data_IF_328201947362
#
_entry.id   IF_328201947362
#
_cell.length_a   1.000
_cell.length_b   1.000
_cell.length_c   1.000
_cell.angle_alpha   90.00
_cell.angle_beta   90.00
_cell.angle_gamma   90.00
#
_symmetry.space_group_name_H-M   'P 1'
#
loop_
_entity.id
_entity.type
_entity.pdbx_description
1 polymer ?
#
# COMPACT_ATOMS: atom_id res chain seq x y z
N UNK A 1 0.37 22.77 -45.10
CA UNK A 1 -0.52 21.78 -44.89
C UNK A 1 0.23 21.07 -43.93
N UNK A 2 1.29 21.84 -43.65
CA UNK A 2 2.71 21.31 -42.10
C UNK A 2 2.05 21.73 -40.30
N UNK A 3 1.28 22.80 -40.64
CA UNK A 3 0.58 23.00 -39.58
C UNK A 3 -1.00 22.31 -38.85
N UNK A 4 -1.41 21.67 -39.55
CA UNK A 4 -2.71 21.11 -39.60
C UNK A 4 -1.79 18.94 -39.06
N UNK A 5 -1.17 18.86 -39.27
CA UNK A 5 0.02 17.46 -39.15
C UNK A 5 0.57 17.74 -37.42
N UNK A 6 0.83 18.66 -37.49
CA UNK A 6 1.60 19.22 -35.97
C UNK A 6 0.66 19.48 -35.13
N UNK A 7 -0.31 20.09 -35.36
CA UNK A 7 -1.67 20.34 -34.19
C UNK A 7 -1.95 18.86 -34.42
N UNK A 8 -2.11 18.20 -35.01
CA UNK A 8 -2.63 16.56 -34.57
C UNK A 8 -1.66 15.97 -33.87
N UNK A 9 -0.54 15.51 -34.44
CA UNK A 9 0.49 15.13 -33.27
C UNK A 9 0.64 15.78 -31.69
N UNK A 10 0.56 16.40 -31.60
CA UNK A 10 0.58 17.26 -30.53
C UNK A 10 -1.02 16.79 -29.58
N UNK A 11 -2.10 16.79 -30.29
CA UNK A 11 -3.17 16.18 -29.55
C UNK A 11 -3.05 14.94 -29.77
N UNK A 12 -2.66 13.97 -30.37
CA UNK A 12 -2.33 12.54 -30.02
C UNK A 12 -1.49 12.29 -29.08
N UNK A 13 0.01 13.05 -28.60
CA UNK A 13 0.66 13.12 -27.84
C UNK A 13 0.25 13.29 -26.33
N UNK A 14 -0.88 14.49 -26.23
CA UNK A 14 -1.31 14.58 -25.00
C UNK A 14 -2.51 13.97 -24.59
N UNK A 15 -3.47 13.19 -25.41
CA UNK A 15 -3.97 12.10 -25.44
C UNK A 15 -3.44 10.54 -24.98
N UNK A 16 -2.25 10.20 -25.14
CA UNK A 16 -0.93 9.13 -24.24
C UNK A 16 -0.83 9.44 -23.24
N UNK A 17 -0.18 10.77 -23.07
CA UNK A 17 0.25 10.81 -21.66
C UNK A 17 -0.88 11.32 -20.39
N UNK A 18 -2.31 11.61 -21.30
CA UNK A 18 -3.51 11.70 -20.24
C UNK A 18 -4.14 10.33 -19.95
N UNK A 19 -3.96 9.42 -21.10
CA UNK A 19 -3.87 7.77 -20.75
C UNK A 19 -3.14 6.88 -19.36
N UNK A 20 -1.87 7.37 -20.11
CA UNK A 20 -0.71 7.00 -19.31
C UNK A 20 -1.12 7.18 -17.81
N UNK A 21 -1.40 8.60 -17.14
CA UNK A 21 -1.66 9.11 -16.56
C UNK A 21 -3.36 8.53 -15.46
N UNK A 22 -3.92 8.23 -16.40
CA UNK A 22 -5.35 7.64 -15.76
C UNK A 22 -4.85 6.42 -15.89
N UNK A 23 -3.79 5.88 -16.32
CA UNK A 23 -4.12 4.55 -15.99
C UNK A 23 -2.84 4.16 -14.63
N UNK A 24 -2.17 4.75 -14.43
CA UNK A 24 -1.42 4.86 -13.36
C UNK A 24 -1.93 5.31 -11.99
N UNK A 25 -3.10 6.10 -12.12
CA UNK A 25 -4.14 6.68 -10.73
C UNK A 25 -4.84 5.28 -10.59
N UNK A 26 -5.29 4.44 -11.65
CA UNK A 26 -5.94 2.89 -11.65
C UNK A 26 -5.08 2.53 -11.05
N UNK A 27 -3.72 2.29 -11.05
CA UNK A 27 -2.54 1.17 -10.21
C UNK A 27 -2.64 1.86 -8.86
N UNK A 28 -3.11 3.53 -8.61
CA UNK A 28 -3.06 3.31 -7.25
C UNK A 28 -4.26 3.31 -6.32
N UNK A 29 -4.92 3.77 -7.01
CA UNK A 29 -6.35 3.28 -6.48
C UNK A 29 -6.36 1.47 -6.13
N UNK A 30 -5.70 0.92 -7.23
CA UNK A 30 -6.13 -0.86 -6.48
C UNK A 30 -4.86 -0.99 -5.60
N UNK A 31 -4.28 0.00 -5.27
CA UNK A 31 -2.85 -0.48 -3.77
C UNK A 31 -3.93 0.23 -2.79
N UNK A 32 -4.64 1.12 -2.75
CA UNK A 32 -5.43 1.68 -1.60
C UNK A 32 -6.60 0.89 -1.50
N UNK A 33 -6.90 -0.02 -1.96
CA UNK A 33 -8.19 -1.05 -1.71
C UNK A 33 -7.39 -2.17 -1.39
N UNK A 34 -5.97 -2.30 -1.41
CA UNK A 34 -5.73 -3.36 -0.85
C UNK A 34 -5.25 -3.48 0.56
N UNK A 35 -5.18 -2.20 0.99
CA UNK A 35 -4.78 -1.58 2.10
C UNK A 35 -5.70 -2.27 3.49
N UNK A 36 -7.00 -2.36 3.38
CA UNK A 36 -8.25 -3.13 4.70
C UNK A 36 -7.58 -4.47 4.41
N UNK A 37 -7.45 -4.94 3.15
CA UNK A 37 -7.35 -6.32 3.34
C UNK A 37 -6.17 -6.71 3.36
N UNK A 38 -4.63 -6.35 3.71
CA UNK A 38 -3.92 -6.82 4.41
C UNK A 38 -3.99 -6.39 5.17
N UNK A 39 -4.49 -5.39 6.26
CA UNK A 39 -5.02 -4.95 7.62
C UNK A 39 -5.60 -6.44 8.44
N UNK A 40 -6.83 -6.83 7.69
CA UNK A 40 -7.21 -7.82 8.33
C UNK A 40 -6.24 -9.11 8.60
N UNK A 41 -5.96 -9.63 7.03
CA UNK A 41 -5.01 -10.51 7.36
C UNK A 41 -3.58 -10.29 8.75
N UNK A 42 -3.06 -8.89 8.61
CA UNK A 42 -2.90 -8.65 9.59
C UNK A 42 -3.05 -9.09 11.01
N UNK A 43 -4.32 -8.35 11.30
CA UNK A 43 -5.06 -8.84 12.02
C UNK A 43 -5.04 -10.22 12.55
N UNK A 44 -5.68 -10.58 11.83
CA UNK A 44 -5.97 -12.35 12.08
C UNK A 44 -4.92 -12.77 12.55
N UNK A 45 -3.66 -12.79 11.96
CA UNK A 45 -2.77 -13.06 11.95
C UNK A 45 -2.10 -13.17 13.56
N UNK A 46 -1.68 -11.76 13.95
CA UNK A 46 -1.89 -11.33 15.42
C UNK A 46 -2.71 -12.17 16.39
N UNK A 47 -4.10 -11.72 16.33
CA UNK A 47 -5.12 -13.18 17.27
C UNK A 47 -4.39 -13.93 17.42
N UNK A 48 -4.79 -15.04 15.88
CA UNK A 48 -4.20 -15.97 16.37
C UNK A 48 -2.82 -16.81 16.79
N UNK A 49 -1.90 -16.07 16.79
CA UNK A 49 -0.68 -15.68 17.54
C UNK A 49 -0.53 -15.71 19.19
N UNK A 50 -0.97 -14.71 19.12
CA UNK A 50 -1.28 -13.98 21.12
C UNK A 50 -2.33 -14.95 21.34
N UNK A 51 -3.67 -16.18 20.52
CA UNK A 51 -4.13 -16.96 21.15
C UNK A 51 -3.30 -18.14 21.66
N UNK A 52 -2.37 -18.81 20.83
CA UNK A 52 -1.42 -19.49 21.20
C UNK A 52 -0.35 -19.37 22.10
N UNK A 53 0.06 -18.77 22.13
CA UNK A 53 0.94 -17.36 23.30
C UNK A 53 0.40 -17.20 24.56
N UNK A 54 -0.89 -17.72 24.37
CA UNK A 54 -1.14 -17.85 26.21
C UNK A 54 -1.25 -19.06 26.77
N UNK A 55 -0.82 -19.07 28.15
CA UNK A 55 0.22 -20.37 28.96
C UNK A 55 -1.26 -21.25 29.77
N UNK A 56 -1.21 -22.12 28.68
CA UNK A 56 -1.87 -23.52 29.55
C UNK A 56 -1.96 -23.48 30.42
N UNK A 57 -3.29 -23.40 31.09
CA UNK A 57 -3.36 -23.96 32.95
C UNK A 57 -3.31 -25.34 32.88
N UNK A 58 -1.64 -25.31 33.37
CA UNK A 58 -0.91 -26.83 34.02
C UNK A 58 -2.03 -27.16 35.04
N UNK A 59 -2.57 -28.27 34.91
CA UNK A 59 -3.20 -29.33 35.67
C UNK A 59 -2.29 -30.06 35.43
N UNK A 60 -0.94 -30.22 35.59
CA UNK A 60 0.42 -31.57 35.82
C UNK A 60 0.45 -31.56 37.30
N UNK A 61 0.18 -30.97 38.22
CA UNK A 61 0.21 -30.58 39.51
C UNK A 61 -0.80 -31.56 40.05
N UNK A 62 -0.51 -32.71 41.42
CA UNK A 62 -1.74 -33.59 41.84
C UNK A 62 -1.95 -32.36 42.91
N UNK A 63 -1.59 -31.37 43.55
CA UNK A 63 -1.94 -30.77 44.20
C UNK A 63 -3.25 -29.78 44.00
N UNK A 64 -3.22 -29.10 42.71
CA UNK A 64 -3.86 -28.12 41.69
C UNK A 64 -4.66 -29.05 41.45
N UNK A 65 -4.58 -30.56 41.09
CA UNK A 65 -5.97 -31.32 40.60
C UNK A 65 -6.88 -31.06 41.84
N UNK A 66 -6.58 -31.63 43.50
CA UNK A 66 -7.21 -31.99 44.36
C UNK A 66 -7.94 -30.69 44.78
N UNK A 67 -6.87 -29.68 44.56
CA UNK A 67 -7.81 -28.45 44.90
C UNK A 67 -9.17 -28.02 43.79
N UNK A 68 -8.75 -27.96 42.65
CA UNK A 68 -9.74 -28.25 41.28
C UNK A 68 -11.33 -28.97 42.26
N UNK A 69 -10.65 -30.03 42.45
CA UNK A 69 -11.87 -31.40 42.80
C UNK A 69 -12.49 -30.80 43.86
N UNK A 70 -11.55 -30.33 44.97
CA UNK A 70 -12.21 -30.05 46.36
C UNK A 70 -13.35 -29.14 46.16
N UNK A 71 -13.11 -27.87 45.10
CA UNK A 71 -14.05 -26.62 44.36
C UNK A 71 -14.82 -26.78 43.40
N UNK A 72 -14.93 -28.12 43.04
CA UNK A 72 -15.70 -28.00 41.71
C UNK A 72 -16.72 -27.67 41.50
N UNK A 73 -17.60 -26.43 40.87
CA UNK A 73 -18.52 -25.96 40.57
C UNK A 73 -18.67 -25.63 39.58
N UNK A 74 -20.46 -25.45 38.96
CA UNK A 74 -20.15 -24.76 37.83
C UNK A 74 -19.44 -23.57 36.90
N UNK A 75 -19.24 -22.42 38.19
CA UNK A 75 -18.69 -21.48 37.99
C UNK A 75 -17.28 -21.57 37.91
N UNK A 76 -16.57 -22.51 38.87
CA UNK A 76 -14.90 -22.79 38.33
C UNK A 76 -14.96 -23.62 36.83
N UNK A 77 -15.73 -24.23 36.43
CA UNK A 77 -15.67 -25.30 35.14
C UNK A 77 -15.39 -23.93 34.12
N UNK A 78 -16.42 -23.30 33.92
CA UNK A 78 -16.63 -21.79 33.04
C UNK A 78 -15.58 -21.12 33.15
N UNK A 79 -15.01 -20.64 33.82
CA UNK A 79 -13.78 -20.16 34.23
C UNK A 79 -12.53 -20.91 33.53
N UNK A 80 -12.20 -22.12 34.59
CA UNK A 80 -11.29 -22.88 33.66
C UNK A 80 -11.30 -23.01 31.75
N UNK A 81 -12.68 -23.55 31.69
CA UNK A 81 -12.66 -23.89 30.19
C UNK A 81 -12.40 -22.12 29.50
N UNK A 82 -13.07 -21.16 29.84
CA UNK A 82 -12.83 -19.74 29.15
C UNK A 82 -11.14 -19.21 29.60
N UNK A 83 -10.43 -20.10 30.50
CA UNK A 83 -8.89 -19.68 30.22
C UNK A 83 -8.11 -20.85 29.86
N UNK A 84 -8.56 -21.92 29.87
CA UNK A 84 -7.65 -22.71 29.09
C UNK A 84 -7.82 -22.54 27.68
N UNK A 85 -6.54 -22.59 27.11
CA UNK A 85 -6.46 -22.94 25.58
C UNK A 85 -7.12 -25.06 25.34
N UNK A 86 -8.32 -24.80 25.11
CA UNK A 86 -8.64 -26.48 24.41
C UNK A 86 -7.91 -26.19 23.05
N UNK A 87 -7.49 -27.93 23.62
CA UNK A 87 -6.97 -28.77 21.97
C UNK A 87 -7.93 -28.56 20.47
N UNK A 88 -9.13 -28.16 20.44
CA UNK A 88 -9.83 -27.35 19.15
C UNK A 88 -9.53 -26.19 19.24
N UNK A 89 -9.73 -25.08 20.45
CA UNK A 89 -8.70 -24.17 19.65
C UNK A 89 -8.03 -23.94 19.29
N UNK A 90 -7.02 -24.86 19.63
CA UNK A 90 -5.43 -24.54 19.41
C UNK A 90 -5.24 -25.47 17.53
N UNK A 91 -5.79 -26.14 17.61
CA UNK A 91 -6.33 -26.51 15.61
C UNK A 91 -6.71 -24.90 15.13
N UNK A 92 -7.77 -25.02 15.54
CA UNK A 92 -8.47 -23.77 15.05
C UNK A 92 -8.11 -22.42 14.47
N UNK A 93 -6.84 -21.66 15.53
CA UNK A 93 -6.14 -20.72 15.90
C UNK A 93 -4.81 -21.11 14.94
N UNK A 94 -4.46 -22.54 15.17
CA UNK A 94 -3.33 -22.85 14.14
C UNK A 94 -3.51 -22.35 12.29
N UNK A 95 -5.27 -23.44 12.26
CA UNK A 95 -5.56 -23.29 11.09
C UNK A 95 -5.69 -21.11 10.47
N UNK A 96 -6.53 -20.97 11.52
CA UNK A 96 -6.45 -19.22 10.99
C UNK A 96 -4.64 -18.88 11.10
N UNK A 97 -3.91 -19.33 11.73
CA UNK A 97 -2.75 -18.20 11.72
C UNK A 97 -2.30 -19.10 9.98
N UNK A 98 -2.67 -20.17 9.77
CA UNK A 98 -1.99 -20.88 8.26
C UNK A 98 -2.87 -19.79 7.29
N UNK A 99 -3.80 -19.90 7.22
CA UNK A 99 -4.97 -18.91 6.50
C UNK A 99 -4.75 -17.42 6.14
N UNK A 100 -4.14 -17.31 7.50
CA UNK A 100 -3.65 -15.30 7.28
C UNK A 100 -1.85 -15.49 6.87
N UNK A 101 -1.44 -15.71 7.00
CA UNK A 101 0.16 -16.02 6.43
C UNK A 101 -0.20 -16.62 4.93
N UNK A 102 -0.35 -17.36 4.66
CA UNK A 102 -1.13 -17.46 2.86
C UNK A 102 -1.39 -16.46 2.25
N UNK A 103 -2.39 -16.00 2.87
CA UNK A 103 -3.53 -14.17 2.34
C UNK A 103 -2.14 -13.64 2.55
N UNK A 104 -1.40 -13.56 3.73
CA UNK A 104 -0.69 -12.27 3.12
C UNK A 104 0.81 -12.53 2.47
N UNK A 105 0.77 -13.71 2.17
CA UNK A 105 1.92 -13.98 1.10
C UNK A 105 1.06 -13.60 -0.64
N UNK A 106 -0.14 -13.98 -0.63
CA UNK A 106 -0.38 -13.80 -2.30
C UNK A 106 -0.95 -12.06 -1.87
N UNK A 107 -1.02 -11.65 -0.62
CA UNK A 107 -1.37 -10.13 -0.59
C UNK A 107 0.06 -9.12 -0.96
N UNK A 108 0.94 -9.54 -0.54
CA UNK A 108 2.50 -9.15 -0.92
C UNK A 108 2.81 -9.34 -2.63
N UNK A 109 2.66 -10.51 -3.00
CA UNK A 109 2.23 -10.76 -4.70
C UNK A 109 1.68 -10.12 -5.14
N UNK A 110 0.27 -9.78 -4.54
CA UNK A 110 -0.38 -8.72 -5.75
C UNK A 110 0.23 -7.03 -5.55
N UNK A 111 0.47 -7.28 -4.36
CA UNK A 111 1.19 -5.67 -4.24
C UNK A 111 2.41 -5.37 -5.11
N UNK A 112 3.35 -6.42 -5.17
CA UNK A 112 4.46 -6.62 -6.08
C UNK A 112 4.25 -6.06 -7.58
N UNK A 113 2.99 -7.13 -7.44
CA UNK A 113 3.15 -6.97 -9.24
C UNK A 113 2.43 -5.56 -9.35
N UNK A 114 1.37 -5.13 -8.70
CA UNK A 114 0.57 -3.39 -9.04
C UNK A 114 2.14 -2.27 -9.13
N UNK A 115 2.60 -2.76 -7.95
CA UNK A 115 4.02 -1.51 -7.87
C UNK A 115 5.08 -1.87 -9.37
N UNK A 116 5.40 -2.93 -9.50
CA UNK A 116 5.87 -2.91 -11.25
C UNK A 116 4.76 -2.36 -12.54
N UNK A 117 3.48 -2.85 -12.27
CA UNK A 117 3.03 -2.06 -13.59
C UNK A 117 2.95 -0.64 -13.21
N UNK A 118 3.05 -0.24 -11.84
CA UNK A 118 3.09 1.86 -11.73
C UNK A 118 4.56 2.16 -12.40
N UNK A 119 5.66 1.14 -11.93
CA UNK A 119 7.06 2.09 -12.49
C UNK A 119 7.00 1.43 -13.66
N UNK A 120 6.49 0.55 -14.78
CA UNK A 120 6.37 0.52 -16.15
C UNK A 120 5.85 1.41 -16.61
N UNK A 121 4.24 2.42 -16.47
CA UNK A 121 3.95 3.36 -16.48
C UNK A 121 4.93 4.40 -16.16
N UNK A 122 5.21 4.79 -15.07
CA UNK A 122 6.27 5.74 -15.10
C UNK A 122 7.35 6.23 -16.02
N UNK A 123 8.11 4.66 -16.51
CA UNK A 123 8.86 4.78 -17.42
C UNK A 123 8.45 4.96 -18.42
N UNK A 124 7.28 4.67 -19.25
CA UNK A 124 6.31 4.57 -20.47
C UNK A 124 6.10 6.41 -20.52
N UNK A 125 5.92 6.85 -19.10
CA UNK A 125 5.49 8.55 -19.04
C UNK A 125 6.60 9.61 -19.27
N UNK A 126 7.81 8.81 -18.73
CA UNK A 126 9.23 9.84 -19.25
C UNK A 126 9.72 9.94 -20.34
N UNK A 127 9.44 8.15 -21.12
CA UNK A 127 10.35 8.07 -22.73
C UNK A 127 9.00 9.26 -22.72
N UNK A 128 8.02 9.49 -23.32
CA UNK A 128 6.68 10.19 -23.84
C UNK A 128 7.53 11.28 -24.17
N UNK A 129 7.52 11.57 -22.47
CA UNK A 129 7.74 13.47 -22.37
C UNK A 129 8.94 13.83 -23.03
N UNK A 130 9.97 13.05 -22.60
CA UNK A 130 11.03 13.21 -23.30
C UNK A 130 10.92 13.50 -25.02
N UNK A 131 10.38 11.89 -25.34
CA UNK A 131 10.03 12.51 -26.96
C UNK A 131 9.09 13.75 -27.22
N UNK A 132 7.96 14.24 -26.57
CA UNK A 132 7.53 15.41 -26.86
C UNK A 132 8.36 15.89 -26.36
N UNK A 133 9.50 16.55 -25.94
CA UNK A 133 10.57 17.66 -25.40
C UNK A 133 11.45 17.57 -27.08
N UNK A 134 12.13 16.54 -27.09
CA UNK A 134 12.33 16.50 -28.71
C UNK A 134 12.23 17.28 -29.49
N UNK A 135 10.83 16.57 -29.48
CA UNK A 135 9.80 17.05 -31.00
C UNK A 135 9.32 18.30 -30.60
N UNK A 136 9.34 19.29 -29.63
CA UNK A 136 9.08 20.91 -29.40
C UNK A 136 10.71 21.24 -29.37
N UNK A 137 11.98 20.89 -29.39
CA UNK A 137 13.02 21.82 -29.54
C UNK A 137 13.57 22.17 -30.53
N UNK A 138 13.02 21.67 -32.16
CA UNK A 138 13.59 22.06 -33.20
C UNK A 138 12.90 23.66 -33.63
N UNK A 139 11.90 23.78 -32.79
CA UNK A 139 10.55 25.29 -33.33
C UNK A 139 10.99 26.03 -32.89
N UNK A 140 11.85 26.34 -31.51
CA UNK A 140 12.54 27.57 -31.05
C UNK A 140 13.67 28.49 -30.95
N UNK A 141 14.48 27.98 -31.86
CA UNK A 141 16.00 28.53 -33.15
C UNK A 141 14.56 28.99 -34.12
N UNK A 142 13.96 29.59 -34.29
CA UNK A 142 13.52 30.79 -35.58
C UNK A 142 13.05 32.07 -34.98
N UNK A 143 12.69 32.12 -33.50
CA UNK A 143 12.56 33.94 -32.77
C UNK A 143 13.26 33.89 -31.92
N UNK A 144 14.38 34.30 -32.19
CA UNK A 144 15.48 35.41 -31.34
C UNK A 144 15.86 35.69 -32.22
N UNK A 145 16.39 37.40 -32.90
CA UNK A 145 16.37 38.67 -31.65
C UNK A 145 15.89 39.65 -32.50
N UNK A 146 15.02 40.56 -31.23
CA UNK A 146 15.00 41.86 -31.21
C UNK A 146 14.92 42.51 -29.97
N UNK A 147 15.35 43.19 -29.31
CA UNK A 147 15.46 43.03 -28.20
C UNK A 147 14.63 44.28 -27.93
N UNK A 148 14.52 44.20 -26.30
CA UNK A 148 13.82 45.17 -25.21
C UNK A 148 14.47 45.04 -23.97
N UNK A 149 14.94 45.98 -23.41
CA UNK A 149 15.61 45.95 -22.22
C UNK A 149 15.36 46.08 -20.90
N UNK A 150 16.06 45.53 -20.24
CA UNK A 150 15.73 44.81 -18.43
C UNK A 150 14.91 46.41 -17.63
N UNK A 151 13.94 46.19 -17.83
CA UNK A 151 13.37 47.22 -16.12
C UNK A 151 12.82 46.53 -15.01
N UNK A 152 13.55 46.45 -13.97
CA UNK A 152 13.59 46.52 -12.77
C UNK A 152 12.15 47.10 -12.78
N UNK A 153 11.55 45.82 -11.24
CA UNK A 153 10.39 46.55 -10.51
C UNK A 153 10.56 44.92 -9.16
N UNK A 154 10.68 45.36 -8.22
CA UNK A 154 10.79 44.79 -7.20
C UNK A 154 9.58 43.92 -6.42
N UNK A 155 9.91 43.22 -5.74
CA UNK A 155 8.65 42.57 -5.43
C UNK A 155 8.93 40.99 -4.71
N UNK A 156 9.39 41.25 -3.66
CA UNK A 156 9.40 39.81 -2.46
C UNK A 156 8.29 39.41 -2.25
N UNK A 157 8.20 37.96 -2.43
CA UNK A 157 7.46 36.91 -1.90
C UNK A 157 8.23 35.54 -1.62
N UNK A 158 8.64 35.47 -0.57
CA UNK A 158 9.19 33.95 -0.07
C UNK A 158 8.44 33.07 0.19
N UNK A 159 8.43 31.88 -0.36
CA UNK A 159 8.07 30.72 0.48
C UNK A 159 8.90 29.89 1.33
N UNK A 160 9.36 29.59 1.75
CA UNK A 160 10.11 28.83 2.85
C UNK A 160 8.97 27.22 3.01
N UNK A 161 9.59 26.66 2.44
CA UNK A 161 9.45 25.10 2.75
C UNK A 161 9.93 24.82 3.94
N UNK A 162 9.54 24.69 5.35
CA UNK A 162 10.31 24.04 6.27
C UNK A 162 9.13 22.62 6.33
N UNK A 163 10.31 21.48 5.91
CA UNK A 163 10.00 19.97 6.51
C UNK A 163 10.33 20.22 8.09
N UNK A 164 8.85 19.70 8.56
CA UNK A 164 9.45 18.93 9.80
C UNK A 164 8.76 17.59 9.62
N UNK A 165 9.86 16.29 9.84
CA UNK A 165 9.95 15.25 10.79
C UNK A 165 8.73 15.36 11.32
N UNK A 166 8.08 14.52 12.26
CA UNK A 166 7.78 13.50 13.28
C UNK A 166 6.92 12.26 12.48
#
# INVERSE_FOLDING_TARGET
MEGEEEKKLKEETKYKIFQIYKDFLTGVAKLDELVPVGGRLLTGFQQGLEFLLRPPIKKTSKLIENILKANETKRLKSYLEAGCINSHDRVENTSKLHTCLHGLHDHLIKVKSILNELECLLGVATTALQMANEHLSPLMDMESVVGLDPQESSGEVGFMFQLSSL
#
